data_IF_794512453539
#
_entry.id   IF_794512453539
#
_cell.length_a   1.000
_cell.length_b   1.000
_cell.length_c   1.000
_cell.angle_alpha   90.00
_cell.angle_beta   90.00
_cell.angle_gamma   90.00
#
_symmetry.space_group_name_H-M   'P 1'
#
loop_
_entity.id
_entity.type
_entity.pdbx_description
1 polymer ?
#
# COMPACT_ATOMS: atom_id res chain seq x y z
N UNK A 1 -16.26 -41.15 9.72
CA UNK A 1 -15.46 -40.66 8.47
C UNK A 1 -15.60 -38.50 9.12
N UNK A 2 -14.26 -38.25 9.29
CA UNK A 2 -14.04 -36.83 10.02
C UNK A 2 -14.30 -36.22 8.59
N UNK A 3 -14.73 -35.23 8.38
CA UNK A 3 -15.31 -33.80 7.16
C UNK A 3 -13.65 -33.44 6.94
N UNK A 4 -13.01 -34.16 5.48
CA UNK A 4 -12.12 -33.20 5.08
C UNK A 4 -11.73 -31.94 5.69
N UNK A 5 -10.88 -31.21 5.72
CA UNK A 5 -10.77 -29.63 6.10
C UNK A 5 -11.13 -29.02 5.04
N UNK A 6 -12.39 -28.18 4.59
CA UNK A 6 -12.91 -27.53 3.27
C UNK A 6 -11.33 -26.94 2.91
N UNK A 7 -10.70 -27.16 1.86
CA UNK A 7 -9.58 -26.53 1.26
C UNK A 7 -10.17 -24.76 1.34
N UNK A 8 -9.37 -24.12 2.25
CA UNK A 8 -8.85 -22.46 1.91
C UNK A 8 -9.77 -22.01 0.49
N UNK A 9 -11.22 -21.63 0.67
CA UNK A 9 -10.91 -20.96 -1.25
C UNK A 9 -10.04 -19.74 -1.48
N UNK A 10 -9.52 -20.03 -2.25
CA UNK A 10 -8.53 -18.88 -3.20
C UNK A 10 -9.44 -17.71 -3.61
N UNK A 11 -9.06 -16.95 -2.85
CA UNK A 11 -9.37 -15.01 -3.47
C UNK A 11 -8.70 -14.91 -4.58
N UNK A 12 -9.19 -15.15 -6.04
CA UNK A 12 -8.98 -14.52 -6.97
C UNK A 12 -8.75 -13.29 -7.07
N UNK A 13 -9.53 -12.09 -7.19
CA UNK A 13 -9.76 -11.05 -7.13
C UNK A 13 -8.55 -9.84 -6.14
N UNK A 14 -7.65 -8.84 -7.08
CA UNK A 14 -6.46 -8.35 -6.39
C UNK A 14 -6.53 -7.00 -6.91
N UNK A 15 -6.77 -5.93 -6.28
CA UNK A 15 -7.07 -4.58 -6.40
C UNK A 15 -6.02 -3.99 -5.72
N UNK A 16 -5.28 -2.75 -6.80
CA UNK A 16 -3.66 -2.65 -5.86
C UNK A 16 -4.05 -1.09 -5.80
N UNK A 17 -3.77 -0.04 -5.20
CA UNK A 17 -3.98 1.25 -4.51
C UNK A 17 -2.32 1.59 -4.97
N UNK A 18 -2.06 2.18 -5.27
CA UNK A 18 -1.19 3.37 -4.97
C UNK A 18 -0.86 4.47 -3.99
N UNK A 19 0.49 4.59 -3.69
CA UNK A 19 0.75 5.58 -2.66
C UNK A 19 0.67 7.44 -3.41
N UNK A 20 0.80 8.43 -2.45
CA UNK A 20 1.09 9.58 -2.10
C UNK A 20 2.31 9.66 -3.77
N UNK A 21 2.82 10.83 -4.26
CA UNK A 21 3.37 10.72 -5.10
C UNK A 21 3.74 10.29 -6.74
N UNK A 22 2.73 8.87 -6.23
CA UNK A 22 3.00 8.15 -7.88
C UNK A 22 1.65 7.82 -8.19
N UNK A 23 1.04 7.25 -9.64
CA UNK A 23 0.37 6.69 -10.04
C UNK A 23 -0.10 4.71 -10.02
N UNK A 24 -0.84 5.00 -10.51
CA UNK A 24 -0.75 2.83 -11.08
C UNK A 24 -0.23 2.43 -11.69
N UNK A 25 0.72 3.15 -12.45
CA UNK A 25 1.25 2.38 -13.32
C UNK A 25 2.71 1.76 -13.14
N UNK A 26 3.20 2.06 -11.95
CA UNK A 26 4.33 1.64 -11.09
C UNK A 26 4.13 0.34 -10.59
N UNK A 27 2.97 -0.17 -10.51
CA UNK A 27 2.24 -1.85 -10.48
C UNK A 27 2.12 -2.44 -11.47
N UNK A 28 2.85 -2.41 -12.69
CA UNK A 28 2.89 -3.13 -13.85
C UNK A 28 3.41 -4.74 -13.92
N UNK A 29 4.56 -4.27 -13.48
CA UNK A 29 5.13 -5.52 -12.93
C UNK A 29 4.59 -6.46 -12.24
N UNK A 30 4.01 -6.28 -10.85
CA UNK A 30 3.20 -6.72 -9.83
C UNK A 30 2.25 -7.48 -10.88
N UNK A 31 1.45 -6.72 -11.55
CA UNK A 31 0.50 -7.32 -12.38
C UNK A 31 0.63 -8.14 -13.10
N UNK A 32 2.05 -8.08 -13.99
CA UNK A 32 2.36 -9.01 -14.95
C UNK A 32 2.58 -10.25 -14.12
N UNK A 33 3.16 -10.49 -13.29
CA UNK A 33 3.50 -11.82 -12.42
C UNK A 33 1.99 -12.36 -11.70
N UNK A 34 1.33 -11.46 -11.57
CA UNK A 34 -0.11 -11.79 -10.91
C UNK A 34 -1.38 -12.54 -11.81
N UNK A 35 -0.79 -11.59 -13.09
CA UNK A 35 -1.82 -12.19 -13.91
C UNK A 35 -1.18 -13.68 -14.33
N UNK A 36 0.11 -14.08 -14.87
CA UNK A 36 0.85 -15.20 -14.95
C UNK A 36 0.20 -16.35 -14.26
N UNK A 37 -0.20 -16.11 -12.51
CA UNK A 37 -0.51 -16.89 -11.83
C UNK A 37 -1.86 -16.87 -12.10
N UNK A 38 -3.05 -16.47 -12.65
CA UNK A 38 -4.46 -16.60 -13.25
C UNK A 38 -5.15 -15.56 -12.07
N UNK A 39 -4.82 -14.49 -11.44
CA UNK A 39 -5.06 -14.01 -10.98
C UNK A 39 -6.38 -13.20 -11.85
N UNK A 40 -7.23 -12.34 -11.13
CA UNK A 40 -8.19 -11.05 -11.65
C UNK A 40 -7.78 -10.10 -10.97
N UNK A 41 -6.62 -8.88 -11.74
CA UNK A 41 -5.81 -7.85 -11.29
C UNK A 41 -6.59 -6.66 -11.51
N UNK A 42 -6.70 -5.70 -10.85
CA UNK A 42 -7.19 -4.29 -11.08
C UNK A 42 -6.69 -3.12 -10.03
N UNK A 43 -5.98 -2.44 -10.96
CA UNK A 43 -5.29 -1.12 -10.58
C UNK A 43 -6.21 0.03 -10.58
N UNK A 44 -6.42 0.39 -9.42
CA UNK A 44 -6.90 1.58 -8.75
C UNK A 44 -6.20 3.22 -9.42
N UNK A 45 -6.88 3.92 -9.98
CA UNK A 45 -6.00 5.54 -10.06
C UNK A 45 -6.35 6.24 -9.57
N UNK A 46 -6.15 6.46 -7.89
CA UNK A 46 -6.86 7.26 -6.87
C UNK A 46 -6.27 8.66 -7.09
N UNK A 47 -7.05 9.77 -6.63
CA UNK A 47 -6.89 10.95 -6.96
C UNK A 47 -5.95 11.84 -6.51
N UNK A 48 -5.61 11.04 -5.66
CA UNK A 48 -4.63 11.87 -4.27
C UNK A 48 -4.70 13.10 -3.73
N UNK A 49 -6.18 13.17 -4.30
CA UNK A 49 -6.87 14.95 -3.79
C UNK A 49 -7.40 15.24 -2.02
N UNK A 50 -8.27 14.10 -1.54
CA UNK A 50 -8.49 13.48 -0.17
C UNK A 50 -8.32 12.41 0.19
N UNK A 51 -8.77 11.46 1.19
CA UNK A 51 -8.87 10.43 1.68
C UNK A 51 -10.31 9.63 1.16
N UNK A 52 -11.16 10.49 1.65
CA UNK A 52 -12.49 10.46 0.81
C UNK A 52 -12.85 10.18 -0.13
N UNK A 53 -12.03 10.98 -1.32
CA UNK A 53 -12.07 10.50 -2.50
C UNK A 53 -11.13 9.62 -3.59
N UNK A 54 -10.11 9.22 -2.56
CA UNK A 54 -9.37 7.70 -2.84
C UNK A 54 -9.94 6.22 -2.28
N UNK A 55 -10.79 6.63 -1.06
CA UNK A 55 -11.80 5.50 -0.53
C UNK A 55 -12.55 5.23 -1.99
N UNK A 56 -13.42 6.60 -2.12
CA UNK A 56 -14.80 6.33 -3.33
C UNK A 56 -13.73 5.57 -4.99
N UNK A 57 -12.91 6.29 -5.19
CA UNK A 57 -12.29 5.62 -6.34
C UNK A 57 -12.23 3.86 -5.98
N UNK A 58 -11.36 3.84 -5.14
CA UNK A 58 -10.92 2.12 -4.74
C UNK A 58 -12.40 1.68 -4.10
N UNK A 59 -13.11 1.90 -3.82
CA UNK A 59 -14.43 1.24 -3.47
C UNK A 59 -15.13 0.92 -4.62
N UNK A 60 -15.20 1.93 -5.82
CA UNK A 60 -15.54 1.67 -7.24
C UNK A 60 -15.17 0.95 -8.14
N UNK A 61 -13.70 0.35 -7.89
CA UNK A 61 -13.03 -0.85 -8.49
C UNK A 61 -13.49 -2.14 -7.47
N UNK A 62 -13.71 -1.86 -6.78
CA UNK A 62 -13.89 -3.28 -5.86
C UNK A 62 -15.06 -3.80 -5.52
N UNK A 63 -16.33 -2.80 -6.30
CA UNK A 63 -17.83 -2.92 -6.61
C UNK A 63 -17.87 -3.56 -7.58
N UNK A 64 -16.77 -3.09 -8.62
CA UNK A 64 -17.03 -4.05 -9.93
C UNK A 64 -16.19 -5.31 -10.24
N UNK A 65 -15.65 -6.17 -9.36
CA UNK A 65 -15.21 -7.37 -9.03
C UNK A 65 -16.24 -8.38 -8.34
N UNK A 66 -16.12 -9.55 -9.11
CA UNK A 66 -17.20 -10.35 -9.06
C UNK A 66 -17.04 -11.87 -8.09
N UNK A 67 -16.23 -10.67 -7.06
CA UNK A 67 -16.13 -12.02 -5.82
C UNK A 67 -15.23 -11.53 -4.65
N UNK A 68 -14.83 -12.14 -3.65
CA UNK A 68 -14.58 -11.41 -2.62
C UNK A 68 -12.45 -11.03 -3.54
N UNK A 69 -12.22 -9.76 -2.52
CA UNK A 69 -10.57 -9.02 -3.29
C UNK A 69 -10.38 -9.50 -1.36
N UNK A 70 -8.90 -9.32 -2.49
CA UNK A 70 -7.33 -8.99 -1.76
C UNK A 70 -6.98 -7.43 -2.11
N UNK A 71 -7.00 -6.77 -1.17
CA UNK A 71 -7.23 -5.42 -1.12
C UNK A 71 -5.50 -4.84 -0.84
N UNK A 72 -4.96 -4.11 -1.48
CA UNK A 72 -3.49 -4.29 -1.76
C UNK A 72 -2.97 -2.66 -1.25
N UNK A 73 -2.47 -2.01 -1.03
CA UNK A 73 -1.79 -0.78 -0.63
C UNK A 73 -0.79 -0.59 -0.39
N UNK A 74 0.07 0.56 -1.63
CA UNK A 74 1.41 0.76 -1.17
C UNK A 74 1.31 2.17 -0.53
N UNK A 75 2.44 2.18 0.62
CA UNK A 75 2.53 4.11 1.23
C UNK A 75 1.21 4.31 1.70
N UNK A 76 0.85 5.65 1.07
CA UNK A 76 -0.24 6.11 1.71
C UNK A 76 -1.69 5.44 1.14
N UNK A 77 -1.05 4.53 0.35
CA UNK A 77 -2.46 3.48 0.07
C UNK A 77 -2.55 2.54 1.18
N UNK A 78 -2.01 2.33 1.60
CA UNK A 78 -2.01 1.52 2.81
C UNK A 78 -3.27 2.36 3.59
N UNK A 79 -3.26 3.94 3.66
CA UNK A 79 -4.57 4.35 4.72
C UNK A 79 -5.68 4.22 3.68
N UNK A 80 -5.88 4.35 2.96
CA UNK A 80 -6.65 4.22 1.68
C UNK A 80 -7.45 3.00 1.97
N UNK A 81 -6.66 1.63 2.15
CA UNK A 81 -6.92 0.18 1.66
C UNK A 81 -7.26 0.10 3.08
N UNK A 82 -7.07 0.67 4.14
CA UNK A 82 -7.44 0.85 5.78
C UNK A 82 -9.13 0.86 6.25
N UNK A 83 -9.20 2.13 5.27
CA UNK A 83 -10.53 2.76 5.03
C UNK A 83 -11.70 1.91 4.44
N UNK A 84 -10.93 1.81 3.10
CA UNK A 84 -11.90 1.09 2.13
C UNK A 84 -12.29 -0.28 2.25
N UNK A 85 -11.34 -0.98 2.88
CA UNK A 85 -11.19 -2.44 3.71
C UNK A 85 -12.28 -2.89 4.17
N UNK A 86 -13.38 -1.84 4.76
CA UNK A 86 -14.54 -2.12 5.64
C UNK A 86 -15.85 -2.30 4.58
N UNK A 87 -15.16 -2.89 3.39
CA UNK A 87 -16.11 -2.94 2.19
C UNK A 87 -16.66 -5.22 2.29
N UNK A 88 -17.48 -5.60 2.09
CA UNK A 88 -18.16 -6.69 2.55
C UNK A 88 -17.29 -7.71 1.13
N UNK A 89 -17.10 -7.12 0.42
CA UNK A 89 -16.26 -8.05 -0.47
C UNK A 89 -14.51 -8.38 -0.43
N UNK A 90 -14.10 -7.19 0.48
CA UNK A 90 -12.72 -7.01 0.84
C UNK A 90 -12.56 -7.98 1.91
N UNK A 91 -11.82 -9.31 1.43
CA UNK A 91 -11.64 -10.09 2.24
C UNK A 91 -10.06 -10.39 3.01
N UNK A 92 -8.88 -9.60 2.49
CA UNK A 92 -7.58 -9.56 2.72
C UNK A 92 -7.12 -8.62 2.99
N UNK A 93 -6.27 -8.09 3.64
CA UNK A 93 -5.51 -6.85 3.19
C UNK A 93 -4.22 -7.00 3.38
N UNK A 94 -3.12 -6.35 2.34
CA UNK A 94 -1.87 -6.84 2.02
C UNK A 94 -1.55 -5.15 1.84
N UNK A 95 -0.35 -4.62 2.99
CA UNK A 95 0.13 -3.56 2.80
C UNK A 95 1.95 -3.78 2.60
N UNK A 96 2.34 -3.24 1.64
CA UNK A 96 3.52 -2.95 1.12
C UNK A 96 3.83 -1.49 1.39
N UNK A 97 4.76 -1.68 2.03
CA UNK A 97 5.88 -0.30 2.62
C UNK A 97 5.25 0.81 2.63
N UNK A 98 4.13 0.47 3.94
CA UNK A 98 2.44 1.32 3.92
C UNK A 98 2.49 1.45 5.28
N UNK A 99 1.61 3.00 5.37
CA UNK A 99 0.89 3.50 6.67
C UNK A 99 -0.10 2.41 6.64
N UNK A 100 -0.14 1.93 8.39
CA UNK A 100 -1.90 1.10 8.47
C UNK A 100 -1.76 1.88 10.13
N UNK A 101 -2.58 3.09 9.57
CA UNK A 101 -3.42 3.86 10.79
C UNK A 101 -4.33 3.39 11.60
N UNK A 102 -4.53 3.51 12.57
CA UNK A 102 -5.37 3.19 14.10
C UNK A 102 -6.77 4.49 13.58
N UNK A 103 -7.54 4.04 14.03
CA UNK A 103 -9.22 4.97 14.60
C UNK A 103 -8.68 6.77 14.78
N UNK A 104 -8.65 7.66 14.14
CA UNK A 104 -8.48 9.06 14.79
C UNK A 104 -6.86 8.95 13.95
N UNK A 105 -6.20 8.21 13.72
CA UNK A 105 -4.75 8.57 13.42
C UNK A 105 -4.75 8.75 10.99
N UNK A 106 -3.75 9.69 11.09
CA UNK A 106 -4.05 9.99 9.46
C UNK A 106 -2.06 10.04 9.56
N UNK A 107 -1.62 10.49 8.10
CA UNK A 107 -0.53 9.74 7.65
C UNK A 107 0.58 11.60 8.81
N UNK A 108 -0.26 12.65 8.28
CA UNK A 108 0.33 13.91 9.08
C UNK A 108 0.06 13.04 10.32
N UNK A 109 -0.36 12.91 11.43
CA UNK A 109 -0.48 12.88 12.87
C UNK A 109 0.86 11.28 13.09
N UNK A 110 0.59 10.43 12.07
CA UNK A 110 1.95 9.55 12.39
C UNK A 110 3.61 10.13 12.10
N UNK A 111 3.53 10.96 11.07
CA UNK A 111 4.61 11.69 10.64
C UNK A 111 4.92 12.59 11.78
N UNK A 112 3.78 13.23 12.59
CA UNK A 112 4.30 14.50 13.17
C UNK A 112 5.54 14.80 14.58
N UNK A 113 5.86 13.32 14.74
CA UNK A 113 7.20 13.13 15.80
C UNK A 113 7.89 12.14 15.29
N UNK A 114 8.57 12.74 14.67
CA UNK A 114 9.98 11.15 14.02
C UNK A 114 11.13 11.15 14.94
N UNK A 115 10.97 9.68 15.40
CA UNK A 115 12.50 9.65 16.17
C UNK A 115 14.03 10.60 15.73
N UNK A 116 14.26 10.70 16.34
CA UNK A 116 15.49 11.72 16.30
C UNK A 116 16.90 10.76 15.33
N UNK A 117 17.03 11.40 14.66
CA UNK A 117 18.23 10.76 13.84
C UNK A 117 17.27 9.98 11.95
N UNK A 118 15.73 9.70 12.36
CA UNK A 118 15.46 9.17 11.02
C UNK A 118 14.94 9.53 9.92
N UNK A 119 15.41 9.65 8.45
CA UNK A 119 15.14 10.12 7.46
C UNK A 119 14.05 10.64 7.38
N UNK A 120 14.24 11.90 6.81
CA UNK A 120 13.21 12.95 6.88
C UNK A 120 12.67 12.52 5.18
N UNK A 121 11.27 12.24 4.59
CA UNK A 121 11.27 12.53 3.01
C UNK A 121 11.46 14.03 2.74
N UNK A 122 11.97 13.86 1.46
CA UNK A 122 12.25 15.09 1.04
C UNK A 122 10.90 16.02 0.74
N UNK A 123 10.00 16.15 1.53
CA UNK A 123 8.56 17.07 1.16
C UNK A 123 9.05 18.42 0.99
N UNK A 124 8.32 18.89 -0.15
CA UNK A 124 8.63 20.49 -0.64
C UNK A 124 7.34 20.87 0.32
N UNK A 125 7.31 22.22 0.32
CA UNK A 125 6.26 23.04 1.33
C UNK A 125 5.05 22.61 0.00
N UNK A 126 3.45 23.02 0.66
CA UNK A 126 2.68 22.72 -0.64
C UNK A 126 2.46 23.89 -1.26
N UNK A 127 2.21 23.75 -2.31
CA UNK A 127 1.49 24.29 -3.21
C UNK A 127 0.40 24.48 -3.43
N UNK A 128 -0.80 25.28 -3.58
CA UNK A 128 -1.71 25.50 -4.32
C UNK A 128 -2.90 24.03 -3.12
N UNK A 129 -2.42 23.37 -2.06
CA UNK A 129 -2.79 22.69 -1.38
C UNK A 129 -2.28 21.12 -1.38
N UNK A 130 -1.60 21.38 -2.32
CA UNK A 130 -0.60 19.28 -3.10
C UNK A 130 1.48 19.97 -2.57
N UNK A 131 1.43 18.63 -2.12
CA UNK A 131 2.88 18.18 -1.78
C UNK A 131 3.32 17.78 -2.99
N UNK A 132 4.95 17.53 -3.15
CA UNK A 132 5.51 17.32 -4.31
C UNK A 132 6.70 16.93 -3.05
N UNK A 133 7.67 15.92 -3.63
CA UNK A 133 9.02 15.69 -3.32
C UNK A 133 10.14 16.23 -4.43
N UNK A 134 11.09 17.06 -3.67
CA UNK A 134 12.25 17.51 -4.28
C UNK A 134 12.85 16.10 -5.18
N UNK A 135 12.27 16.80 -6.62
CA UNK A 135 13.21 16.01 -7.84
C UNK A 135 14.37 15.53 -7.42
N UNK A 136 15.61 16.23 -6.73
CA UNK A 136 16.63 15.52 -7.07
C UNK A 136 16.98 14.58 -6.08
N UNK A 137 16.10 14.71 -4.61
CA UNK A 137 16.52 13.91 -3.88
C UNK A 137 15.17 12.85 -4.06
N UNK A 138 14.79 12.10 -4.60
CA UNK A 138 13.32 11.65 -5.21
C UNK A 138 14.31 10.21 -5.43
N UNK A 139 15.24 9.69 -5.78
CA UNK A 139 15.94 8.60 -6.47
C UNK A 139 16.34 7.93 -5.10
N UNK A 140 17.54 8.82 -4.50
CA UNK A 140 17.66 8.45 -2.97
C UNK A 140 16.65 8.34 -1.87
N UNK A 141 15.62 8.64 -1.56
CA UNK A 141 14.54 8.25 -0.93
C UNK A 141 13.82 7.27 -1.34
N UNK A 142 12.70 7.30 -2.50
CA UNK A 142 11.88 6.93 -2.47
C UNK A 142 12.61 6.06 -3.42
N UNK A 143 13.09 5.53 -4.57
CA UNK A 143 13.43 4.78 -5.64
C UNK A 143 14.93 4.35 -5.54
N UNK A 144 15.84 3.94 -4.20
CA UNK A 144 17.03 4.06 -4.46
C UNK A 144 17.52 2.68 -5.06
N UNK A 145 16.68 1.60 -5.42
CA UNK A 145 17.17 0.71 -5.89
C UNK A 145 16.54 -0.04 -6.79
N UNK A 146 16.03 1.60 -7.60
CA UNK A 146 14.98 1.06 -8.60
C UNK A 146 16.36 1.91 -9.84
N UNK A 147 16.46 1.46 -11.30
CA UNK A 147 17.31 1.61 -12.56
C UNK A 147 17.45 3.26 -12.22
N UNK A 148 18.72 3.82 -12.46
CA UNK A 148 18.39 5.33 -12.45
C UNK A 148 17.62 6.03 -13.64
N UNK A 149 17.77 5.69 -14.26
CA UNK A 149 16.81 6.55 -15.88
C UNK A 149 15.47 6.44 -15.47
N UNK A 150 14.74 5.09 -14.83
CA UNK A 150 13.47 4.93 -14.53
C UNK A 150 13.34 5.76 -12.90
N UNK A 151 13.86 6.02 -12.19
CA UNK A 151 13.89 7.11 -11.12
C UNK A 151 13.96 8.08 -11.36
N UNK A 152 14.55 8.81 -12.33
CA UNK A 152 14.57 9.81 -13.13
C UNK A 152 13.18 10.50 -13.72
N UNK A 153 12.70 9.14 -14.35
CA UNK A 153 11.41 9.52 -14.63
C UNK A 153 10.02 9.36 -13.92
N UNK A 154 10.17 8.79 -12.89
CA UNK A 154 9.52 8.95 -11.67
C UNK A 154 9.54 10.18 -10.90
N UNK A 155 10.73 10.93 -10.75
CA UNK A 155 10.87 12.06 -9.89
C UNK A 155 9.87 13.04 -11.06
N UNK A 156 9.80 12.97 -12.41
CA UNK A 156 9.21 13.68 -12.69
C UNK A 156 7.72 13.63 -13.34
N UNK A 157 7.25 12.21 -13.06
CA UNK A 157 6.37 12.19 -12.88
C UNK A 157 5.34 12.04 -11.95
N UNK A 158 5.67 12.65 -11.43
CA UNK A 158 4.69 12.50 -9.73
C UNK A 158 3.59 12.92 -10.15
N UNK A 159 3.02 12.60 -9.54
CA UNK A 159 1.18 12.72 -8.67
C UNK A 159 1.52 13.95 -7.64
N UNK A 160 0.74 15.08 -7.90
CA UNK A 160 0.81 15.88 -6.72
C UNK A 160 0.08 15.00 -5.62
N UNK A 161 0.42 15.21 -4.11
CA UNK A 161 -0.73 14.45 -3.27
C UNK A 161 -1.21 15.60 -2.33
N UNK A 162 -2.45 15.80 -2.00
CA UNK A 162 -2.95 16.65 -1.15
C UNK A 162 -3.09 17.05 0.00
N UNK A 163 -2.53 17.77 0.36
CA UNK A 163 -3.14 18.09 1.88
C UNK A 163 -4.05 17.36 2.46
N UNK A 164 -5.41 17.51 2.41
CA UNK A 164 -6.32 16.71 2.90
C UNK A 164 -6.47 15.49 2.86
N UNK A 165 -5.53 14.75 2.20
CA UNK A 165 -5.21 13.30 1.93
C UNK A 165 -4.41 13.32 2.76
N UNK A 166 -3.41 13.89 2.94
CA UNK A 166 -2.43 13.61 4.31
C UNK A 166 -3.04 13.78 5.11
N UNK A 167 -4.12 14.74 5.97
CA UNK A 167 -4.24 14.77 7.11
C UNK A 167 -5.76 13.97 7.13
N UNK A 168 -6.30 13.28 6.41
CA UNK A 168 -7.53 12.82 6.35
C UNK A 168 -7.43 11.29 7.25
N UNK A 169 -8.32 11.17 8.06
CA UNK A 169 -8.17 10.43 9.82
C UNK A 169 -9.19 8.69 9.01
N UNK A 170 -8.49 7.93 9.43
CA UNK A 170 -9.11 6.84 9.48
C UNK A 170 -10.18 6.52 10.35
N UNK A 171 -11.52 6.26 9.90
CA UNK A 171 -12.62 6.20 10.80
C UNK A 171 -12.98 4.92 11.62
N UNK A 172 -12.86 3.68 10.65
CA UNK A 172 -13.03 2.09 10.76
C UNK A 172 -12.02 1.68 10.62
N UNK A 173 -10.65 1.28 10.98
CA UNK A 173 -9.46 0.49 10.40
C UNK A 173 -9.86 -0.82 10.62
N UNK A 174 -9.68 -1.14 9.10
CA UNK A 174 -10.31 -2.92 8.43
C UNK A 174 -9.47 -4.23 8.82
N UNK A 175 -8.09 -3.52 9.20
CA UNK A 175 -7.65 -4.53 9.95
C UNK A 175 -7.65 -4.91 10.88
N UNK A 176 -8.36 -4.24 12.00
CA UNK A 176 -8.75 -4.84 13.44
C UNK A 176 -10.00 -6.14 12.97
N UNK A 177 -10.47 -6.03 11.62
CA UNK A 177 -11.35 -7.42 11.58
C UNK A 177 -10.97 -8.10 10.56
N UNK A 178 -9.82 -7.86 9.53
CA UNK A 178 -9.82 -8.39 8.30
C UNK A 178 -8.52 -9.01 8.69
N UNK A 179 -8.19 -10.03 8.30
CA UNK A 179 -6.95 -10.57 8.23
C UNK A 179 -6.00 -9.40 7.51
N UNK A 180 -4.46 -9.60 7.82
CA UNK A 180 -3.58 -8.62 7.56
C UNK A 180 -1.98 -9.57 7.08
N UNK A 181 -1.54 -8.62 5.77
CA UNK A 181 -0.44 -8.70 5.26
C UNK A 181 0.58 -7.92 5.22
N UNK A 182 1.49 -7.71 5.53
CA UNK A 182 3.01 -6.56 5.55
C UNK A 182 4.26 -7.08 4.54
N UNK A 183 4.26 -6.26 4.22
CA UNK A 183 5.97 -6.30 3.34
C UNK A 183 6.65 -4.86 4.24
N UNK A 184 7.30 -5.58 4.76
CA UNK A 184 8.79 -4.19 5.21
C UNK A 184 9.61 -4.34 4.51
N UNK A 185 9.82 -2.66 3.82
CA UNK A 185 11.11 -2.65 3.12
C UNK A 185 12.38 -2.46 4.15
N UNK A 186 13.20 -3.12 4.05
CA UNK A 186 14.06 -2.75 4.69
C UNK A 186 14.94 -1.35 5.05
N UNK A 187 15.37 -1.00 3.23
CA UNK A 187 16.02 0.25 2.87
C UNK A 187 15.10 1.70 2.67
N UNK A 188 13.94 1.21 3.21
CA UNK A 188 13.10 2.83 3.23
C UNK A 188 13.47 3.95 3.50
N UNK A 189 13.27 5.15 3.12
CA UNK A 189 13.88 5.99 3.36
C UNK A 189 12.92 6.98 3.32
N UNK A 190 11.44 6.77 3.04
CA UNK A 190 10.09 7.76 2.85
C UNK A 190 9.67 7.25 4.40
N UNK A 191 9.45 5.90 4.90
CA UNK A 191 8.42 5.44 5.73
C UNK A 191 9.98 4.42 6.61
N UNK A 192 10.35 5.01 8.15
CA UNK A 192 11.12 4.21 8.62
C UNK A 192 11.00 3.06 8.88
N UNK A 193 11.81 1.78 8.47
CA UNK A 193 11.31 0.13 8.72
C UNK A 193 10.72 0.07 10.08
N UNK A 194 11.32 0.61 10.98
CA UNK A 194 10.67 0.66 12.29
C UNK A 194 9.43 1.10 12.77
N UNK A 195 9.10 1.99 11.48
CA UNK A 195 8.12 2.89 12.00
C UNK A 195 7.03 1.31 11.23
N UNK A 196 7.38 0.87 10.07
CA UNK A 196 6.68 -0.28 9.43
C UNK A 196 6.81 -1.57 10.60
N UNK A 197 7.12 -1.57 11.00
CA UNK A 197 7.16 -2.88 11.83
C UNK A 197 6.45 -2.65 12.83
N UNK A 198 6.36 -1.39 13.66
CA UNK A 198 4.97 -0.97 14.64
C UNK A 198 4.17 -1.15 14.47
N UNK A 199 3.60 -0.77 12.90
CA UNK A 199 2.30 -0.43 12.72
C UNK A 199 1.55 -2.00 12.18
N UNK A 200 2.47 -2.74 11.15
CA UNK A 200 2.31 -4.25 11.06
C UNK A 200 2.22 -5.03 12.56
N UNK A 201 3.07 -4.85 13.40
CA UNK A 201 2.71 -5.19 14.92
C UNK A 201 1.48 -5.30 15.27
N UNK A 202 1.24 -4.05 15.20
CA UNK A 202 0.04 -3.38 15.80
C UNK A 202 -1.18 -3.96 15.00
N UNK A 203 -1.43 -3.91 14.05
CA UNK A 203 -2.27 -4.34 13.02
C UNK A 203 -2.07 -6.17 13.02
N UNK A 204 -1.46 -7.29 13.44
CA UNK A 204 -1.56 -8.26 13.68
C UNK A 204 -1.08 -9.08 12.79
N UNK A 205 -0.50 -8.41 11.58
CA UNK A 205 -0.51 -8.63 10.55
C UNK A 205 0.34 -9.68 10.19
N UNK A 206 0.40 -10.81 9.15
CA UNK A 206 1.54 -11.61 8.38
C UNK A 206 2.48 -10.92 7.80
N UNK A 207 3.82 -10.66 8.80
CA UNK A 207 5.03 -10.38 8.23
C UNK A 207 6.28 -10.74 6.88
N UNK A 208 6.46 -10.24 6.37
CA UNK A 208 7.61 -10.45 5.81
C UNK A 208 8.67 -9.24 5.55
N UNK A 209 10.11 -9.55 5.84
CA UNK A 209 10.75 -8.27 5.10
C UNK A 209 11.51 -8.70 3.80
N UNK A 210 11.81 -7.72 3.04
CA UNK A 210 12.34 -7.63 1.83
C UNK A 210 13.82 -6.79 1.54
N UNK A 211 15.11 -7.05 1.35
CA UNK A 211 16.01 -5.91 0.77
C UNK A 211 14.92 -5.03 -0.04
N UNK A 212 15.38 -3.60 0.19
CA UNK A 212 14.70 -2.57 -1.01
C UNK A 212 14.19 -0.93 -0.74
N UNK A 213 14.41 -0.33 -1.54
CA UNK A 213 13.56 1.16 -0.93
C UNK A 213 12.29 1.13 -1.04
N UNK A 214 12.12 2.20 -1.00
CA UNK A 214 10.33 2.84 -1.08
C UNK A 214 9.29 1.77 -2.02
N UNK A 215 10.49 2.19 -3.31
CA UNK A 215 9.65 1.81 -4.46
C UNK A 215 9.72 0.38 -4.19
N UNK A 216 9.51 -0.24 -3.34
CA UNK A 216 9.86 -2.27 -3.54
C UNK A 216 8.99 -3.11 -4.17
N UNK A 217 7.85 -2.25 -4.89
CA UNK A 217 7.42 -2.97 -5.45
C UNK A 217 7.09 -2.94 -6.96
N UNK A 218 8.12 -1.77 -7.46
CA UNK A 218 8.82 -1.65 -8.77
C UNK A 218 10.20 -2.44 -8.85
N UNK A 219 11.01 -2.44 -7.65
CA UNK A 219 12.57 -2.91 -7.40
C UNK A 219 12.24 -4.54 -7.04
N UNK A 220 11.02 -5.11 -6.82
CA UNK A 220 11.22 -6.27 -6.24
C UNK A 220 9.67 -6.78 -6.15
N UNK A 221 9.42 -6.84 -7.45
CA UNK A 221 7.87 -6.87 -7.52
C UNK A 221 7.48 -8.21 -7.29
N UNK A 222 8.74 -9.28 -7.64
CA UNK A 222 8.61 -10.83 -6.88
C UNK A 222 8.23 -11.31 -5.45
N UNK A 223 8.84 -10.52 -4.45
CA UNK A 223 8.67 -10.61 -3.12
C UNK A 223 7.56 -9.59 -3.05
N UNK A 224 6.50 -8.81 -3.63
CA UNK A 224 5.00 -8.12 -3.01
C UNK A 224 4.27 -8.96 -3.88
N UNK A 225 4.50 -9.84 -5.11
CA UNK A 225 3.73 -10.90 -5.88
C UNK A 225 3.88 -12.19 -5.01
N UNK A 226 4.51 -12.61 -4.48
CA UNK A 226 4.49 -13.72 -3.38
C UNK A 226 3.90 -13.48 -2.19
N UNK A 227 3.97 -12.54 -1.54
CA UNK A 227 2.77 -11.76 -0.41
C UNK A 227 1.68 -11.81 -0.74
N UNK A 228 1.08 -11.19 -2.03
CA UNK A 228 -0.13 -10.92 -2.36
C UNK A 228 -0.87 -12.62 -2.83
N UNK A 229 0.16 -13.09 -2.91
CA UNK A 229 -0.68 -14.70 -3.26
C UNK A 229 -0.51 -15.56 -2.26
N UNK A 230 0.30 -15.61 -0.95
CA UNK A 230 0.05 -16.12 0.32
C UNK A 230 -0.95 -15.36 0.84
N UNK A 231 -1.25 -13.98 0.72
CA UNK A 231 -2.84 -13.57 1.75
C UNK A 231 -4.13 -14.11 0.87
N UNK A 232 -3.35 -14.47 -0.73
CA UNK A 232 -4.87 -14.83 -1.45
C UNK A 232 -4.98 -16.12 -1.19
N UNK A 233 -4.18 -17.40 -0.53
CA UNK A 233 -4.29 -18.53 -0.70
C UNK A 233 -4.90 -19.08 0.85
N UNK A 234 -4.14 -18.02 1.92
CA UNK A 234 -4.54 -18.81 3.30
C UNK A 234 -6.03 -18.96 3.33
N UNK A 235 -5.40 -19.84 4.14
CA UNK A 235 -6.75 -20.24 5.01
C UNK A 235 -7.71 -19.19 5.58
N UNK A 236 -8.72 -19.07 5.78
CA UNK A 236 -9.92 -18.51 7.18
C UNK A 236 -8.99 -18.83 8.22
N UNK A 237 -9.42 -17.34 9.15
CA UNK A 237 -9.16 -17.61 10.30
C UNK A 237 -10.02 -17.90 10.75
N UNK A 238 -10.71 -19.33 11.85
CA UNK A 238 -11.54 -19.41 12.21
C UNK A 238 -12.04 -18.29 13.43
#
# INVERSE_FOLDING_TARGET
MTPSPAAAERVNNVVLVHGGFVDGGGWEAVYKLMKAKGFNVSVVQNPTTSLAADVAATKAVVDAQDGPVVLVGHSYGGVVITEAGNDAKVSRLVYIAAFAPDKGESVQKLIANPPPGAPAPPILPPVNGFLMLDKAKFAAAFAGDVKAERAAFLANAQVPWGVEALAGEVTSPAWREKPSWYLVARDDKMIPPDAQRAMSRRAGATVVESPGSHAVYESKPAAVAALIEKAATAGNRN
#
